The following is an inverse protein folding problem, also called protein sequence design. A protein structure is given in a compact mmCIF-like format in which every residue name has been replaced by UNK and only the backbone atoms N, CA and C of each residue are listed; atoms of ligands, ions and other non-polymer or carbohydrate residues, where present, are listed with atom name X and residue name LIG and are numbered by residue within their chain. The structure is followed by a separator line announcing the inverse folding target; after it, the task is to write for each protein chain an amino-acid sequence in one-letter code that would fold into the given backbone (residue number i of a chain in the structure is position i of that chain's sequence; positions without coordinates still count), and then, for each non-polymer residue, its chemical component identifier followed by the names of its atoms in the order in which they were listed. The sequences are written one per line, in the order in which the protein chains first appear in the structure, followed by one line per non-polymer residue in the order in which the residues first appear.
data_IF_246010823421
#
_entry.id   IF_246010823421
#
_cell.length_a   1.000
_cell.length_b   1.000
_cell.length_c   1.000
_cell.angle_alpha   90.00
_cell.angle_beta   90.00
_cell.angle_gamma   90.00
#
_symmetry.space_group_name_H-M   'P 1'
#
loop_
_entity.id
_entity.type
_entity.pdbx_description
1 polymer ?
#
# COMPACT_ATOMS: atom_id res chain seq x y z
N UNK A 1 0.48 14.09 -11.62
CA UNK A 1 0.32 12.70 -10.61
C UNK A 1 0.36 14.01 -9.24
N UNK A 2 -0.76 13.09 -8.72
CA UNK A 2 -1.64 13.48 -7.35
C UNK A 2 -0.20 13.45 -6.37
N UNK A 3 0.20 14.85 -5.95
CA UNK A 3 1.39 14.61 -4.98
C UNK A 3 0.58 14.19 -3.37
N UNK A 4 1.54 13.18 -2.55
CA UNK A 4 1.31 13.30 -1.53
C UNK A 4 1.56 14.51 -0.64
N UNK A 5 0.08 14.21 -0.09
CA UNK A 5 0.35 15.80 1.14
C UNK A 5 1.53 15.71 1.88
N UNK A 6 2.61 16.51 2.65
CA UNK A 6 3.28 16.52 3.16
C UNK A 6 3.50 15.72 4.52
N UNK A 7 2.66 15.75 5.05
CA UNK A 7 2.35 14.90 6.32
C UNK A 7 2.46 13.51 6.16
N UNK A 8 2.05 12.96 4.98
CA UNK A 8 2.91 11.50 4.71
C UNK A 8 4.09 11.38 3.87
N UNK A 9 4.95 10.02 4.69
CA UNK A 9 6.04 9.46 4.08
C UNK A 9 5.57 8.22 3.23
N UNK A 10 5.84 8.26 1.87
CA UNK A 10 5.60 7.28 1.58
C UNK A 10 7.46 6.22 1.19
N UNK A 11 7.05 5.42 1.45
CA UNK A 11 8.36 4.13 1.01
C UNK A 11 8.60 3.53 -0.56
N UNK A 12 9.76 3.46 -0.55
CA UNK A 12 9.86 2.47 -1.79
C UNK A 12 8.89 1.27 -1.89
N UNK A 13 8.27 0.53 -2.97
CA UNK A 13 7.67 -0.79 -3.19
C UNK A 13 8.99 -1.84 -2.93
N UNK A 14 8.70 -2.58 -2.03
CA UNK A 14 9.51 -3.12 -1.48
C UNK A 14 9.12 -4.94 -1.84
N UNK A 15 9.82 -6.04 -1.78
CA UNK A 15 9.52 -7.54 -2.25
C UNK A 15 9.19 -7.73 -0.90
N UNK A 16 7.96 -8.23 -0.83
CA UNK A 16 7.79 -8.98 0.69
C UNK A 16 8.88 -10.15 0.98
N UNK A 17 9.12 -10.41 2.14
CA UNK A 17 9.83 -11.72 2.02
C UNK A 17 9.79 -12.93 2.19
N UNK A 18 8.54 -13.25 1.69
CA UNK A 18 8.27 -14.16 0.92
C UNK A 18 7.66 -13.77 -0.48
N UNK A 19 8.19 -13.72 -1.21
CA UNK A 19 8.41 -12.76 -2.69
C UNK A 19 7.49 -13.44 -3.99
N UNK A 20 7.86 -14.80 -3.52
CA UNK A 20 6.88 -15.70 -4.37
C UNK A 20 6.29 -16.83 -3.71
N UNK A 21 5.27 -16.45 -3.85
CA UNK A 21 4.06 -17.81 -3.18
C UNK A 21 2.68 -17.99 -4.28
N UNK A 22 2.64 -19.66 -4.72
CA UNK A 22 1.78 -19.89 -5.61
C UNK A 22 1.81 -19.55 -6.74
N UNK A 23 3.03 -18.94 -7.50
CA UNK A 23 3.46 -18.27 -8.86
C UNK A 23 3.22 -16.82 -8.72
N UNK A 24 2.93 -16.06 -7.59
CA UNK A 24 2.06 -15.05 -7.45
C UNK A 24 3.35 -14.21 -6.70
N UNK A 25 4.25 -12.76 -7.26
CA UNK A 25 4.62 -11.86 -6.81
C UNK A 25 4.36 -11.23 -5.68
N UNK A 26 4.71 -10.85 -4.51
CA UNK A 26 4.30 -10.23 -3.60
C UNK A 26 5.03 -9.15 -3.27
N UNK A 27 4.23 -7.65 -3.13
CA UNK A 27 5.25 -6.26 -2.82
C UNK A 27 4.42 -5.75 -1.60
N UNK A 28 5.20 -4.70 -1.04
CA UNK A 28 4.27 -3.99 0.12
C UNK A 28 4.94 -2.67 0.02
N UNK A 29 3.87 -1.09 -0.45
CA UNK A 29 4.25 -0.05 -0.28
C UNK A 29 4.08 0.39 1.27
N UNK A 30 4.75 0.93 2.40
CA UNK A 30 4.89 1.41 3.50
C UNK A 30 4.48 2.81 3.65
N UNK A 31 3.33 3.30 4.38
CA UNK A 31 2.72 4.55 4.10
C UNK A 31 2.70 5.31 5.38
N UNK A 32 3.31 6.24 5.90
CA UNK A 32 3.53 6.56 7.53
C UNK A 32 2.58 8.28 7.26
N UNK A 33 2.28 8.29 8.62
CA UNK A 33 2.08 9.63 9.06
C UNK A 33 1.29 10.09 9.95
N UNK A 34 0.92 10.87 10.59
CA UNK A 34 0.24 11.00 12.10
C UNK A 34 -1.49 11.28 12.11
N UNK A 35 -1.92 11.21 10.55
CA UNK A 35 -3.19 11.52 10.37
C UNK A 35 -3.98 10.19 10.19
N UNK A 36 -3.97 9.34 10.57
CA UNK A 36 -4.93 7.76 10.84
C UNK A 36 -5.85 7.98 9.54
N UNK A 37 -6.94 8.33 10.47
CA UNK A 37 -8.36 8.31 9.23
C UNK A 37 -7.92 9.18 8.22
N UNK A 38 -7.33 10.20 8.19
CA UNK A 38 -7.38 10.97 7.02
C UNK A 38 -6.13 10.08 5.95
N UNK A 39 -4.93 9.35 6.30
CA UNK A 39 -4.49 8.29 5.46
C UNK A 39 -5.21 7.18 5.19
N UNK A 40 -6.11 6.71 5.94
CA UNK A 40 -6.77 5.50 5.23
C UNK A 40 -8.11 5.96 4.37
N UNK A 41 -8.68 7.55 4.23
CA UNK A 41 -9.57 8.15 3.35
C UNK A 41 -8.65 7.88 1.93
N UNK A 42 -7.23 8.52 2.06
CA UNK A 42 -6.14 8.87 0.89
C UNK A 42 -6.51 7.91 0.39
N UNK A 43 -6.14 6.36 0.73
CA UNK A 43 -5.68 5.19 -0.04
C UNK A 43 -6.70 4.37 -0.35
N UNK A 44 -8.17 4.71 0.37
CA UNK A 44 -9.12 4.22 -0.18
C UNK A 44 -9.74 4.94 -1.28
N UNK A 45 -9.61 6.17 -1.82
CA UNK A 45 -10.20 7.26 -2.80
C UNK A 45 -8.69 6.66 -4.16
N UNK A 46 -7.91 6.49 -3.55
CA UNK A 46 -6.70 5.98 -5.01
C UNK A 46 -6.66 4.62 -5.50
N UNK A 47 -7.08 3.67 -4.53
CA UNK A 47 -7.44 2.37 -4.79
C UNK A 47 -8.55 2.81 -5.78
N UNK A 48 -10.01 3.29 -5.07
CA UNK A 48 -10.84 2.70 -6.02
C UNK A 48 -11.00 3.76 -7.47
N UNK A 49 -9.83 4.50 -8.02
CA UNK A 49 -9.60 5.13 -9.20
C UNK A 49 -8.29 4.35 -9.80
N UNK A 50 -8.02 2.99 -9.05
CA UNK A 50 -6.57 2.43 -9.90
C UNK A 50 -7.22 1.17 -10.59
N UNK A 51 -7.16 0.59 -12.02
CA UNK A 51 -8.05 -0.11 -12.41
C UNK A 51 -6.62 -1.12 -12.24
N UNK A 52 -6.76 -2.18 -11.75
CA UNK A 52 -6.09 -3.23 -11.04
C UNK A 52 -6.49 -4.31 -12.05
N UNK A 53 -5.04 -4.66 -13.25
CA UNK A 53 -5.37 -6.22 -13.85
C UNK A 53 -5.88 -7.50 -13.04
N UNK A 54 -6.54 -8.15 -13.46
CA UNK A 54 -7.01 -9.57 -13.26
C UNK A 54 -6.33 -10.38 -11.90
N UNK A 55 -4.83 -10.66 -12.58
CA UNK A 55 -3.54 -11.22 -12.10
C UNK A 55 -3.02 -10.33 -10.59
N UNK A 56 -4.06 -9.02 -10.73
CA UNK A 56 -3.19 -8.26 -9.05
C UNK A 56 -4.06 -7.95 -8.37
N UNK A 57 -4.40 -8.64 -7.10
CA UNK A 57 -4.71 -8.65 -5.44
C UNK A 57 -3.85 -7.52 -4.93
N UNK A 58 -4.93 -6.59 -4.27
CA UNK A 58 -4.51 -5.25 -3.55
C UNK A 58 -5.44 -5.64 -2.21
N UNK A 59 -3.91 -5.50 -0.99
CA UNK A 59 -4.52 -5.63 0.62
C UNK A 59 -4.38 -4.35 0.72
N UNK A 60 -4.96 -3.53 2.05
CA UNK A 60 -4.16 -2.69 2.61
C UNK A 60 -4.18 -3.05 4.06
N UNK A 61 -3.24 -3.16 4.94
CA UNK A 61 -3.17 -3.66 6.24
C UNK A 61 -3.15 -1.88 7.24
N UNK A 62 -3.61 -1.67 8.18
CA UNK A 62 -3.30 -0.92 8.69
C UNK A 62 -2.93 -1.08 10.05
N UNK A 63 -1.98 -0.32 10.72
CA UNK A 63 -1.40 0.00 11.66
C UNK A 63 -0.47 -1.73 11.91
N UNK A 64 -0.16 -2.35 10.86
CA UNK A 64 0.86 -3.74 10.83
C UNK A 64 1.91 -3.91 11.70
N UNK A 65 1.67 -5.25 12.88
CA UNK A 65 2.25 -5.33 13.61
C UNK A 65 3.97 -5.69 13.59
N UNK A 66 3.89 -6.81 12.06
CA UNK A 66 5.00 -6.78 11.60
C UNK A 66 4.76 -6.45 10.17
N UNK A 67 5.68 -6.43 9.30
CA UNK A 67 6.24 -7.07 7.55
C UNK A 67 6.36 -8.17 7.46
N UNK A 68 5.85 -9.36 7.61
CA UNK A 68 6.51 -10.67 7.02
C UNK A 68 6.67 -10.48 5.86
#
# INVERSE_FOLDING_TARGET
SEALPKEFTLGDATPAPLEKLQGQFRFHILIRGEAIMRLSRLVRETLDKLPFPEDVTVAVDVDPYQLL
#
